data_IF_279810021354
#
_entry.id   IF_279810021354
#
_cell.length_a   1.000
_cell.length_b   1.000
_cell.length_c   1.000
_cell.angle_alpha   90.00
_cell.angle_beta   90.00
_cell.angle_gamma   90.00
#
_symmetry.space_group_name_H-M   'P 1'
#
loop_
_entity.id
_entity.type
_entity.pdbx_description
1 polymer ?
#
# COMPACT_ATOMS: atom_id res chain seq x y z
N UNK A 1 -22.46 3.25 36.23
CA UNK A 1 -22.68 3.48 35.07
C UNK A 1 -20.95 3.53 35.02
N UNK A 2 -20.58 2.29 34.91
CA UNK A 2 -18.71 2.28 34.82
C UNK A 2 -18.32 2.82 33.37
N UNK A 3 -17.24 4.25 33.96
CA UNK A 3 -16.69 4.78 32.74
C UNK A 3 -15.62 3.65 32.16
N UNK A 4 -15.66 2.81 31.05
CA UNK A 4 -14.88 2.26 29.99
C UNK A 4 -13.80 3.42 29.76
N UNK A 5 -12.68 3.12 30.55
CA UNK A 5 -11.48 3.84 30.49
C UNK A 5 -11.22 3.46 28.81
N UNK A 6 -11.47 4.98 28.05
CA UNK A 6 -11.63 4.75 27.02
C UNK A 6 -10.27 4.77 26.09
N UNK A 7 -9.88 3.32 25.59
CA UNK A 7 -8.23 3.09 24.87
C UNK A 7 -7.63 4.30 23.98
N UNK A 8 -7.21 5.19 23.69
CA UNK A 8 -6.70 5.61 22.25
C UNK A 8 -6.78 4.83 21.17
N UNK A 9 -7.49 5.04 20.19
CA UNK A 9 -7.25 4.32 18.84
C UNK A 9 -6.22 4.34 18.21
N UNK A 10 -5.89 3.57 17.72
CA UNK A 10 -4.75 3.82 17.26
C UNK A 10 -4.57 2.87 15.49
N UNK A 11 -3.87 3.66 14.75
CA UNK A 11 -3.55 3.03 13.36
C UNK A 11 -2.88 1.31 13.57
N UNK A 12 -3.49 0.27 12.63
CA UNK A 12 -3.12 -1.16 13.05
C UNK A 12 -4.13 -1.73 14.32
N UNK A 13 -4.49 -0.88 15.36
CA UNK A 13 -5.49 -2.00 15.66
C UNK A 13 -6.92 -2.39 15.37
N UNK A 14 -6.63 -3.47 15.93
CA UNK A 14 -8.31 -4.33 15.56
C UNK A 14 -9.32 -4.36 16.54
N UNK A 15 -10.53 -4.15 16.13
CA UNK A 15 -11.52 -4.52 17.12
C UNK A 15 -12.63 -4.91 16.41
N UNK A 16 -13.81 -5.03 16.72
CA UNK A 16 -15.06 -6.11 16.75
C UNK A 16 -15.73 -4.63 16.01
N UNK A 17 -16.82 -4.87 14.54
CA UNK A 17 -17.81 -3.89 14.47
C UNK A 17 -18.73 -4.39 14.05
N UNK A 18 -20.10 -3.81 14.20
CA UNK A 18 -21.16 -4.45 13.74
C UNK A 18 -21.80 -3.73 12.49
N UNK A 19 -21.16 -4.63 11.30
CA UNK A 19 -21.77 -3.75 10.09
C UNK A 19 -23.62 -3.79 9.40
N UNK A 20 -24.33 -4.41 10.54
CA UNK A 20 -25.52 -4.82 10.66
C UNK A 20 -25.84 -5.51 9.37
N UNK A 21 -27.09 -5.75 8.80
CA UNK A 21 -27.62 -6.27 7.70
C UNK A 21 -27.15 -5.97 6.70
N UNK A 22 -26.90 -6.13 5.09
CA UNK A 22 -26.22 -5.33 4.56
C UNK A 22 -26.73 -6.43 3.23
N UNK A 23 -26.97 -5.86 2.08
CA UNK A 23 -27.55 -6.06 1.12
C UNK A 23 -26.43 -6.65 -0.25
N UNK A 24 -26.06 -7.99 -0.84
CA UNK A 24 -25.13 -8.45 -1.83
C UNK A 24 -23.98 -8.65 -1.31
N UNK A 25 -22.88 -8.13 -1.74
CA UNK A 25 -21.08 -8.28 -1.71
C UNK A 25 -20.82 -7.34 -0.55
N UNK A 26 -21.70 -6.45 0.23
CA UNK A 26 -21.11 -5.54 0.79
C UNK A 26 -20.66 -6.54 2.70
N UNK A 27 -19.55 -6.09 3.27
CA UNK A 27 -19.89 -7.08 4.31
C UNK A 27 -20.64 -6.72 5.57
N UNK A 28 -21.44 -7.58 5.80
CA UNK A 28 -22.68 -7.75 7.20
C UNK A 28 -22.47 -8.50 8.32
N UNK A 29 -23.03 -8.15 9.45
CA UNK A 29 -22.57 -8.50 10.66
C UNK A 29 -21.58 -7.84 11.34
N UNK A 30 -21.07 -8.61 12.66
CA UNK A 30 -19.93 -8.19 13.59
C UNK A 30 -19.06 -9.33 13.24
N UNK A 31 -17.90 -8.34 12.72
CA UNK A 31 -16.61 -8.68 12.55
C UNK A 31 -15.64 -8.19 13.08
N UNK A 32 -14.11 -8.38 13.03
CA UNK A 32 -13.10 -7.83 13.23
C UNK A 32 -12.87 -6.64 12.44
N UNK A 33 -12.14 -5.77 12.66
CA UNK A 33 -12.20 -4.67 11.28
C UNK A 33 -10.68 -3.83 11.75
N UNK A 34 -9.87 -3.61 10.93
CA UNK A 34 -8.99 -3.02 11.40
C UNK A 34 -8.87 -1.35 10.83
N UNK A 35 -7.88 -0.98 12.26
CA UNK A 35 -7.93 0.47 11.90
C UNK A 35 -7.11 0.80 10.89
N UNK A 36 -7.04 1.36 9.70
CA UNK A 36 -6.24 2.16 9.10
C UNK A 36 -5.70 3.64 8.56
N UNK A 37 -6.59 4.19 9.57
CA UNK A 37 -6.73 6.05 9.83
C UNK A 37 -5.36 6.27 10.36
N UNK A 38 -4.55 7.46 10.03
CA UNK A 38 -3.79 7.70 11.11
C UNK A 38 -3.72 8.46 11.95
N UNK A 39 -2.48 8.04 13.13
CA UNK A 39 -2.84 8.18 14.49
C UNK A 39 -3.21 9.76 14.42
N UNK A 40 -2.42 11.02 14.22
CA UNK A 40 -2.91 11.92 14.27
C UNK A 40 -4.99 12.43 13.77
N UNK A 41 -5.24 12.40 13.12
CA UNK A 41 -6.60 12.00 12.98
C UNK A 41 -7.38 10.83 14.20
N UNK A 42 -7.13 9.62 14.30
CA UNK A 42 -7.78 8.94 15.41
C UNK A 42 -7.77 9.74 16.82
N UNK A 43 -6.64 10.58 16.92
CA UNK A 43 -6.30 11.26 18.25
C UNK A 43 -7.90 12.41 18.26
N UNK A 44 -8.21 12.67 17.29
CA UNK A 44 -8.71 14.48 17.05
C UNK A 44 -10.34 13.99 16.61
N UNK A 45 -10.49 13.22 16.06
CA UNK A 45 -11.88 13.11 15.07
C UNK A 45 -12.23 12.05 16.20
N UNK A 46 -13.79 12.58 16.05
CA UNK A 46 -15.12 11.67 16.61
C UNK A 46 -15.09 10.62 15.73
N UNK A 47 -14.39 10.29 14.29
CA UNK A 47 -14.64 8.57 13.56
C UNK A 47 -13.24 8.68 12.72
N UNK A 48 -13.54 7.38 12.66
CA UNK A 48 -12.40 6.18 12.34
C UNK A 48 -13.16 5.55 10.66
N UNK A 49 -11.70 5.58 10.19
CA UNK A 49 -11.85 4.70 8.71
C UNK A 49 -10.76 3.57 8.87
N UNK A 50 -12.08 2.24 8.76
CA UNK A 50 -11.52 0.87 9.22
C UNK A 50 -11.88 -0.34 8.07
N UNK A 51 -11.29 -1.13 7.78
CA UNK A 51 -11.52 -1.80 6.97
C UNK A 51 -11.61 -3.72 7.52
N UNK A 52 -12.90 -4.35 6.62
CA UNK A 52 -13.37 -5.45 7.54
C UNK A 52 -11.99 -6.32 7.27
N UNK A 53 -12.32 -7.27 8.20
CA UNK A 53 -11.66 -8.70 8.19
C UNK A 53 -12.39 -9.87 8.35
N UNK A 54 -12.54 -10.88 7.12
CA UNK A 54 -12.77 -12.01 7.20
C UNK A 54 -11.90 -13.43 7.58
N UNK A 55 -12.48 -14.52 8.17
CA UNK A 55 -11.70 -15.48 8.03
C UNK A 55 -12.03 -16.32 6.98
N UNK A 56 -12.43 -16.40 5.76
CA UNK A 56 -12.73 -16.90 4.66
C UNK A 56 -11.46 -16.52 3.71
N UNK A 57 -10.84 -16.83 3.41
CA UNK A 57 -9.40 -16.82 2.71
C UNK A 57 -9.66 -16.85 1.49
N UNK A 58 -10.06 -16.29 0.78
CA UNK A 58 -10.70 -16.46 -1.11
C UNK A 58 -9.77 -15.58 -2.02
N UNK A 59 -9.54 -15.49 -3.42
CA UNK A 59 -8.67 -14.72 -4.33
C UNK A 59 -7.98 -13.87 -3.74
N UNK A 60 -6.94 -14.96 -3.63
CA UNK A 60 -5.64 -14.24 -2.74
C UNK A 60 -4.66 -13.50 -4.34
N UNK A 61 -4.95 -13.37 -5.04
CA UNK A 61 -4.74 -12.63 -6.47
C UNK A 61 -5.10 -11.30 -6.37
N UNK A 62 -5.84 -10.98 -5.58
CA UNK A 62 -6.97 -9.83 -5.65
C UNK A 62 -5.11 -8.73 -4.74
N UNK A 63 -4.72 -7.59 -5.30
CA UNK A 63 -4.10 -6.66 -4.17
C UNK A 63 -4.58 -6.35 -2.99
N UNK A 64 -6.30 -6.01 -3.26
CA UNK A 64 -7.04 -5.31 -1.57
C UNK A 64 -6.67 -6.96 -0.68
N UNK A 65 -6.83 -8.04 -0.66
CA UNK A 65 -6.71 -9.19 -0.13
C UNK A 65 -5.46 -9.22 0.75
N UNK A 66 -5.75 -8.61 1.82
CA UNK A 66 -3.85 -8.73 3.11
C UNK A 66 -4.60 -9.74 4.01
N UNK A 67 -3.63 -11.00 3.99
CA UNK A 67 -3.79 -12.07 5.09
C UNK A 67 -3.07 -11.74 6.48
N UNK A 68 -3.71 -12.22 7.11
CA UNK A 68 -3.03 -11.66 8.38
C UNK A 68 -3.20 -12.83 9.56
N UNK A 69 -2.12 -13.40 10.28
CA UNK A 69 -1.96 -14.23 11.19
C UNK A 69 -2.60 -13.82 12.88
N UNK A 70 -2.91 -15.51 13.28
CA UNK A 70 -3.43 -15.54 14.52
C UNK A 70 -2.32 -14.51 15.35
N UNK A 71 -1.18 -14.33 15.66
CA UNK A 71 -0.51 -13.39 16.30
C UNK A 71 -0.92 -11.85 16.01
N UNK A 72 -1.42 -11.20 15.35
CA UNK A 72 -2.55 -10.21 15.60
C UNK A 72 -3.78 -10.16 16.49
N UNK A 73 -4.10 -11.13 17.47
CA UNK A 73 -5.08 -11.37 18.45
C UNK A 73 -6.22 -11.66 17.64
N UNK A 74 -6.05 -12.31 16.44
CA UNK A 74 -7.35 -12.85 15.71
C UNK A 74 -7.26 -14.79 16.11
N UNK A 75 -8.18 -15.07 16.22
CA UNK A 75 -8.68 -16.70 16.32
C UNK A 75 -7.96 -17.81 15.20
N UNK A 76 -7.99 -16.98 14.20
CA UNK A 76 -7.60 -17.96 12.79
C UNK A 76 -6.91 -17.36 11.96
N UNK A 77 -6.33 -17.37 11.08
CA UNK A 77 -5.41 -16.83 10.05
C UNK A 77 -6.83 -16.21 8.90
N UNK A 78 -6.87 -14.45 8.55
CA UNK A 78 -7.95 -14.13 8.31
C UNK A 78 -7.22 -13.04 7.00
N UNK A 79 -8.60 -12.54 6.72
CA UNK A 79 -7.77 -11.65 5.03
C UNK A 79 -8.51 -10.10 5.64
N UNK A 80 -8.01 -9.22 5.46
CA UNK A 80 -8.39 -8.02 5.31
C UNK A 80 -8.81 -7.42 3.88
N UNK A 81 -9.99 -7.45 3.85
CA UNK A 81 -10.48 -6.60 2.94
C UNK A 81 -11.05 -5.20 2.28
N UNK A 82 -9.31 -4.69 1.78
CA UNK A 82 -9.30 -3.44 1.18
C UNK A 82 -10.34 -2.59 0.19
N UNK A 83 -10.89 -3.24 -0.12
CA UNK A 83 -12.12 -2.57 -1.02
C UNK A 83 -13.39 -2.51 -0.30
N UNK A 84 -13.94 -3.17 1.10
CA UNK A 84 -15.04 -3.03 2.18
C UNK A 84 -14.50 -2.10 3.50
N UNK A 85 -14.13 -0.84 3.04
CA UNK A 85 -13.35 0.18 4.06
C UNK A 85 -14.79 1.08 4.19
N UNK A 86 -14.68 1.46 5.64
CA UNK A 86 -15.95 2.14 5.89
C UNK A 86 -15.53 3.18 7.12
N UNK A 87 -16.31 4.55 7.65
CA UNK A 87 -15.69 5.32 8.20
C UNK A 87 -16.84 5.19 9.48
N UNK A 88 -16.79 4.96 10.91
CA UNK A 88 -17.30 4.66 11.75
C UNK A 88 -17.06 5.25 13.00
N UNK A 89 -18.37 5.73 13.42
CA UNK A 89 -17.55 6.52 14.56
C UNK A 89 -17.07 5.41 16.08
N UNK A 90 -16.28 6.35 16.70
CA UNK A 90 -15.31 5.72 17.87
C UNK A 90 -16.04 4.58 18.61
N UNK A 91 -17.52 5.41 18.90
CA UNK A 91 -18.11 4.61 19.90
C UNK A 91 -18.94 3.57 19.86
N UNK A 92 -18.88 3.27 18.08
CA UNK A 92 -19.49 1.84 17.63
C UNK A 92 -18.34 0.97 17.57
N UNK A 93 -16.88 1.51 17.45
CA UNK A 93 -16.17 0.05 18.12
C UNK A 93 -16.26 -1.00 19.24
N UNK A 94 -16.77 -2.01 19.32
CA UNK A 94 -16.51 -2.93 20.52
C UNK A 94 -15.43 -3.43 20.65
N UNK A 95 -15.17 -4.68 21.13
CA UNK A 95 -14.32 -5.49 21.77
C UNK A 95 -12.91 -5.23 21.08
N UNK A 96 -11.72 -4.97 21.50
CA UNK A 96 -10.39 -5.05 20.89
C UNK A 96 -9.83 -6.50 21.08
N UNK A 97 -9.25 -6.76 19.49
CA UNK A 97 -9.20 -7.90 19.16
C UNK A 97 -7.45 -7.84 19.64
N UNK A 98 -6.59 -7.20 18.81
CA UNK A 98 -5.24 -7.08 19.13
C UNK A 98 -4.93 -5.89 17.96
N UNK A 99 -3.19 -6.20 17.97
CA UNK A 99 -2.85 -4.60 16.26
C UNK A 99 -2.14 -5.68 15.26
N UNK A 100 -1.67 -4.75 14.61
CA UNK A 100 -0.56 -4.92 13.56
C UNK A 100 0.40 -3.67 13.50
N UNK A 101 1.49 -4.55 14.19
CA UNK A 101 2.88 -3.91 14.71
C UNK A 101 3.85 -4.09 13.58
N UNK A 102 4.04 -4.80 12.76
CA UNK A 102 5.11 -5.56 11.82
C UNK A 102 5.00 -4.62 10.52
N UNK A 103 6.36 -3.87 10.65
CA UNK A 103 6.40 -3.01 9.65
C UNK A 103 6.34 -3.40 8.23
N UNK A 104 6.97 -4.63 8.36
CA UNK A 104 6.93 -5.37 6.58
C UNK A 104 5.44 -5.80 6.29
N UNK A 105 4.37 -5.89 7.33
CA UNK A 105 2.99 -6.15 7.08
C UNK A 105 2.38 -4.76 6.63
N UNK A 106 2.91 -3.74 7.45
CA UNK A 106 2.27 -2.25 7.16
C UNK A 106 2.92 -1.54 5.48
N UNK A 107 3.88 -2.34 5.20
CA UNK A 107 4.52 -2.11 3.97
C UNK A 107 3.41 -2.45 2.45
N UNK A 108 2.93 -3.69 3.00
CA UNK A 108 2.08 -4.71 2.24
C UNK A 108 0.70 -3.85 2.07
N UNK A 109 0.53 -3.55 3.13
CA UNK A 109 -0.93 -2.97 3.32
C UNK A 109 -0.74 -1.19 2.93
N UNK A 110 -0.27 -0.61 2.46
CA UNK A 110 0.01 0.25 2.04
C UNK A 110 0.33 0.14 0.70
N UNK A 111 1.03 -0.56 0.12
CA UNK A 111 0.98 -0.81 -1.45
C UNK A 111 -0.32 -1.35 -2.04
N UNK A 112 -0.97 -1.93 -0.84
CA UNK A 112 -2.59 -2.42 -1.55
C UNK A 112 -3.67 -1.06 -1.30
N UNK A 113 -3.71 -0.64 -0.13
CA UNK A 113 -4.55 0.63 -0.17
C UNK A 113 -4.33 1.64 -1.51
N UNK A 114 -3.26 1.63 -1.92
CA UNK A 114 -2.82 2.72 -3.19
C UNK A 114 -3.19 2.17 -3.96
N UNK A 115 -3.44 0.64 -4.37
CA UNK A 115 -3.47 -0.29 -5.40
C UNK A 115 -5.23 0.04 -6.11
N UNK A 116 -5.72 -0.23 -4.13
CA UNK A 116 -7.30 -0.32 -3.90
C UNK A 116 -7.84 0.84 -4.32
N UNK A 117 -7.35 1.97 -4.54
CA UNK A 117 -7.81 3.56 -4.51
C UNK A 117 -7.23 4.34 -5.72
N UNK A 118 -6.85 3.62 -6.82
CA UNK A 118 -5.82 3.97 -7.85
C UNK A 118 -5.29 4.91 -7.37
N UNK A 119 -4.66 5.42 -6.34
CA UNK A 119 -3.60 6.13 -5.74
C UNK A 119 -1.73 5.65 -6.27
N UNK A 120 -1.84 4.21 -6.86
CA UNK A 120 -0.77 3.54 -7.48
C UNK A 120 -0.45 4.45 -8.53
N UNK A 121 -0.27 5.59 -8.70
CA UNK A 121 0.55 5.94 -10.52
C UNK A 121 1.60 5.56 -10.25
N UNK A 122 1.77 3.93 -11.56
CA UNK A 122 3.15 4.02 -11.75
C UNK A 122 3.18 5.22 -12.93
N UNK A 123 4.08 5.70 -12.99
CA UNK A 123 4.55 6.89 -13.72
C UNK A 123 3.94 6.49 -15.34
N UNK A 124 3.02 6.77 -15.99
CA UNK A 124 2.66 6.35 -17.04
C UNK A 124 3.71 7.04 -18.26
N UNK A 125 3.52 8.59 -17.48
CA UNK A 125 5.12 9.77 -18.15
C UNK A 125 6.04 9.11 -17.33
N UNK A 126 6.91 8.33 -17.93
CA UNK A 126 8.56 8.45 -17.93
C UNK A 126 8.73 9.35 -19.15
N UNK A 127 8.68 10.30 -19.11
CA UNK A 127 9.60 11.39 -19.74
C UNK A 127 10.85 11.60 -19.36
N UNK A 128 11.63 10.67 -19.34
CA UNK A 128 12.90 10.47 -19.31
C UNK A 128 13.50 9.24 -20.20
N UNK A 129 14.78 9.28 -20.51
CA UNK A 129 15.41 8.74 -21.89
C UNK A 129 15.21 7.44 -21.32
N UNK A 130 14.07 6.40 -22.07
CA UNK A 130 14.12 4.97 -21.76
C UNK A 130 15.14 4.23 -22.79
N UNK A 131 16.17 3.53 -21.76
CA UNK A 131 16.87 2.97 -22.35
C UNK A 131 16.91 1.48 -21.77
N UNK A 132 17.58 0.34 -23.19
CA UNK A 132 17.69 -1.23 -22.38
C UNK A 132 18.82 -0.86 -22.12
N UNK A 133 19.82 -1.36 -20.90
CA UNK A 133 21.03 -1.69 -20.49
C UNK A 133 21.70 -2.82 -19.75
N UNK A 134 22.48 -3.56 -20.35
CA UNK A 134 22.99 -4.61 -19.66
C UNK A 134 24.27 -4.03 -18.60
N UNK A 135 24.32 -4.64 -17.50
CA UNK A 135 24.86 -4.45 -16.32
C UNK A 135 26.49 -3.42 -16.66
N UNK A 136 26.94 -3.58 -17.62
CA UNK A 136 28.11 -3.09 -17.84
C UNK A 136 27.28 -1.74 -18.38
N UNK A 137 27.12 -1.45 -19.23
CA UNK A 137 26.12 -0.27 -19.74
C UNK A 137 25.78 0.66 -19.18
N UNK A 138 24.67 0.28 -17.99
CA UNK A 138 24.15 0.76 -17.41
C UNK A 138 25.02 1.34 -16.21
N UNK A 139 26.31 1.21 -15.64
CA UNK A 139 27.19 1.46 -14.44
C UNK A 139 27.74 2.82 -15.37
N UNK A 140 27.88 2.96 -16.89
CA UNK A 140 28.51 4.19 -17.11
C UNK A 140 27.13 5.54 -16.60
N UNK A 141 26.28 5.08 -16.54
CA UNK A 141 25.20 6.00 -16.21
C UNK A 141 24.99 6.17 -14.18
N UNK A 142 24.89 4.84 -14.08
CA UNK A 142 25.20 5.14 -12.64
C UNK A 142 25.93 5.94 -11.86
N UNK A 143 27.48 5.89 -12.46
CA UNK A 143 28.78 6.27 -11.97
C UNK A 143 28.50 7.91 -12.31
N UNK A 144 28.12 8.32 -13.34
CA UNK A 144 27.89 9.78 -13.46
C UNK A 144 26.61 10.41 -12.73
N UNK A 145 27.10 11.48 -11.82
CA UNK A 145 26.35 12.11 -11.04
C UNK A 145 25.10 12.99 -11.65
N UNK A 146 25.46 13.34 -12.83
CA UNK A 146 24.35 14.12 -13.60
C UNK A 146 23.34 13.32 -13.74
N UNK A 147 23.47 11.84 -13.87
CA UNK A 147 22.37 10.91 -14.03
C UNK A 147 21.40 10.51 -12.56
N UNK A 148 20.32 10.51 -13.07
CA UNK A 148 19.13 9.65 -11.91
C UNK A 148 18.64 8.87 -13.07
N UNK A 149 19.22 7.55 -12.36
CA UNK A 149 18.71 6.13 -13.19
C UNK A 149 17.68 5.34 -12.53
N UNK A 150 16.45 5.20 -13.11
CA UNK A 150 15.59 4.29 -12.09
C UNK A 150 15.03 3.00 -13.20
N UNK A 151 15.01 1.59 -12.35
CA UNK A 151 14.26 0.38 -13.07
C UNK A 151 12.87 0.99 -13.52
N UNK A 152 12.68 0.26 -15.14
CA UNK A 152 11.71 0.66 -15.71
C UNK A 152 10.60 -0.42 -15.27
N UNK A 153 10.50 -1.74 -15.56
CA UNK A 153 9.95 -2.53 -14.46
C UNK A 153 10.73 -3.28 -13.55
N UNK A 154 10.79 -3.58 -12.55
CA UNK A 154 11.32 -4.35 -11.62
C UNK A 154 11.12 -5.86 -11.66
N UNK A 155 9.65 -6.11 -12.36
CA UNK A 155 8.98 -7.13 -12.42
C UNK A 155 9.14 -7.80 -13.98
N UNK A 156 9.52 -7.27 -14.63
CA UNK A 156 9.94 -7.73 -16.10
C UNK A 156 10.37 -8.70 -15.92
N UNK A 157 9.60 -10.28 -17.24
CA UNK A 157 9.76 -11.41 -17.00
C UNK A 157 10.93 -11.92 -18.06
N UNK A 158 11.51 -10.57 -18.69
CA UNK A 158 12.25 -11.12 -19.34
C UNK A 158 13.17 -9.88 -20.07
N UNK A 159 14.56 -10.07 -20.60
CA UNK A 159 15.67 -9.07 -20.58
C UNK A 159 15.77 -8.92 -22.30
N UNK A 160 15.77 -7.63 -22.76
CA UNK A 160 16.12 -7.72 -24.14
C UNK A 160 17.26 -6.82 -24.39
N UNK A 161 17.69 -6.54 -25.62
CA UNK A 161 18.60 -6.33 -26.28
C UNK A 161 19.22 -4.96 -25.32
N UNK A 162 20.42 -5.22 -24.68
CA UNK A 162 20.57 -3.37 -24.80
C UNK A 162 21.15 -2.74 -26.00
N UNK A 163 20.68 -1.53 -25.70
CA UNK A 163 20.95 -0.17 -26.77
C UNK A 163 22.33 0.01 -27.52
N UNK A 164 22.80 -0.31 -26.24
CA UNK A 164 24.54 0.36 -26.36
C UNK A 164 25.70 -0.72 -27.20
N UNK A 165 25.25 -2.03 -27.05
CA UNK A 165 26.16 -3.58 -26.89
C UNK A 165 25.18 -4.60 -27.44
N UNK A 166 24.25 -4.24 -27.10
CA UNK A 166 23.43 -5.64 -28.01
C UNK A 166 23.29 -7.01 -27.29
N UNK A 167 23.85 -6.42 -25.77
CA UNK A 167 24.32 -8.16 -24.86
C UNK A 167 22.70 -7.90 -24.26
N UNK A 168 22.24 -8.81 -23.79
CA UNK A 168 20.82 -8.58 -22.87
C UNK A 168 20.83 -7.81 -21.25
N UNK A 169 19.77 -6.86 -21.43
CA UNK A 169 19.68 -5.95 -20.32
C UNK A 169 18.07 -5.85 -19.86
N UNK A 170 18.13 -4.44 -19.27
CA UNK A 170 16.71 -3.98 -18.83
C UNK A 170 16.35 -2.95 -19.05
N UNK A 171 15.16 -2.35 -19.23
CA UNK A 171 14.91 -0.99 -18.98
C UNK A 171 15.02 -0.68 -17.60
N UNK A 172 15.58 1.08 -17.84
CA UNK A 172 15.71 1.83 -16.77
C UNK A 172 15.61 3.39 -17.76
N UNK A 173 14.89 4.03 -16.88
CA UNK A 173 14.82 5.52 -17.28
C UNK A 173 15.54 6.07 -16.48
N UNK A 174 16.49 7.15 -17.49
CA UNK A 174 17.27 7.94 -17.47
C UNK A 174 16.81 9.30 -17.31
N UNK A 175 16.99 9.92 -16.15
CA UNK A 175 16.91 11.23 -16.05
C UNK A 175 18.12 12.31 -16.10
N UNK A 176 18.44 13.57 -16.68
CA UNK A 176 19.49 14.17 -16.90
C UNK A 176 19.22 15.17 -15.80
N UNK A 177 19.64 15.44 -15.00
CA UNK A 177 19.32 16.44 -13.43
C UNK A 177 19.46 17.97 -14.34
N UNK A 178 20.08 18.19 -15.02
CA UNK A 178 20.04 19.36 -16.15
C UNK A 178 18.97 19.86 -16.57
N UNK A 179 18.41 19.05 -17.35
CA UNK A 179 16.79 19.04 -18.21
C UNK A 179 16.16 19.41 -16.99
N UNK A 180 16.27 18.68 -15.66
CA UNK A 180 14.94 18.28 -15.20
C UNK A 180 14.59 19.77 -14.22
N UNK A 181 15.97 20.49 -13.91
CA UNK A 181 15.61 21.70 -13.20
C UNK A 181 15.95 22.99 -13.96
N UNK A 182 16.34 22.82 -15.67
CA UNK A 182 16.79 24.43 -16.45
C UNK A 182 15.90 25.04 -16.79
N UNK A 183 14.46 24.94 -16.91
CA UNK A 183 13.31 25.27 -17.31
C UNK A 183 12.54 26.53 -16.62
N UNK A 184 13.77 27.09 -15.34
CA UNK A 184 12.63 27.92 -14.31
C UNK A 184 13.73 28.85 -14.16
N UNK A 185 14.31 29.35 -15.42
CA UNK A 185 14.88 30.94 -15.52
C UNK A 185 14.78 31.06 -17.24
N UNK A 186 13.70 31.79 -17.29
CA UNK A 186 13.76 32.51 -18.79
C UNK A 186 12.53 32.95 -19.03
N UNK A 187 11.29 33.61 -18.49
CA UNK A 187 10.40 34.70 -19.10
C UNK A 187 9.66 34.93 -18.13
#
# INVERSE_FOLDING_TARGET
MESKTQRAIKRGDIFYYDFGETEGSIQSGRRPVLVIQADGFNAKSPTVIIASITAVIKKRYLPSHIILGERYGLSKPSMVLLEQIRTVNKVELNDYVGTVDEERMWKKINIAIKKTFGLWFTNLERTGDIRCLCPKCLHDYISNPNYVVRRLDPFAPAKDKCDKCNKVGWDYIIFDRRSTFGEKEGQ
#
